data_IF_876737253762
#
_entry.id   IF_876737253762
#
_cell.length_a   1.000
_cell.length_b   1.000
_cell.length_c   1.000
_cell.angle_alpha   90.00
_cell.angle_beta   90.00
_cell.angle_gamma   90.00
#
_symmetry.space_group_name_H-M   'P 1'
#
loop_
_entity.id
_entity.type
_entity.pdbx_description
1 polymer ?
#
# COMPACT_ATOMS: atom_id res chain seq x y z
N UNK A 1 39.32 3.48 4.82
CA UNK A 1 39.38 2.15 4.90
C UNK A 1 38.03 1.76 3.67
N UNK A 2 37.29 2.62 2.97
CA UNK A 2 36.43 1.75 2.23
C UNK A 2 36.88 2.40 0.94
N UNK A 3 37.74 3.07 0.64
CA UNK A 3 38.37 2.76 -1.04
C UNK A 3 39.33 1.35 -1.71
N UNK A 4 40.01 0.75 -0.63
CA UNK A 4 40.59 -0.52 -1.83
C UNK A 4 39.50 -1.49 -1.19
N UNK A 5 38.53 -1.79 -1.30
CA UNK A 5 37.80 -2.95 -1.13
C UNK A 5 36.92 -2.95 -2.60
N UNK A 6 36.84 -1.64 -3.10
CA UNK A 6 36.49 -1.27 -4.56
C UNK A 6 37.55 -1.72 -5.38
N UNK A 7 38.28 -2.11 -5.19
CA UNK A 7 39.85 -2.58 -6.05
C UNK A 7 39.96 -3.88 -6.64
N UNK A 8 39.82 -4.63 -5.64
CA UNK A 8 40.01 -5.75 -5.57
C UNK A 8 38.88 -6.64 -6.03
N UNK A 9 37.94 -6.27 -5.98
CA UNK A 9 36.35 -7.26 -6.71
C UNK A 9 37.15 -7.03 -8.18
N UNK A 10 37.18 -5.92 -8.51
CA UNK A 10 37.94 -5.70 -10.03
C UNK A 10 38.85 -6.41 -11.06
N UNK A 11 39.51 -7.28 -10.16
CA UNK A 11 40.85 -8.44 -10.38
C UNK A 11 40.45 -9.75 -10.59
N UNK A 12 39.43 -10.29 -9.47
CA UNK A 12 39.27 -11.77 -9.62
C UNK A 12 37.90 -12.28 -10.11
N UNK A 13 37.68 -11.20 -10.79
CA UNK A 13 36.33 -12.06 -11.65
C UNK A 13 36.67 -12.15 -13.00
N UNK A 14 37.82 -11.39 -13.56
CA UNK A 14 38.71 -11.76 -14.80
C UNK A 14 38.82 -13.16 -15.32
N UNK A 15 38.52 -14.34 -14.83
CA UNK A 15 39.02 -15.11 -14.98
C UNK A 15 38.19 -16.48 -14.19
N UNK A 16 36.62 -16.45 -15.13
CA UNK A 16 35.80 -17.73 -15.14
C UNK A 16 34.08 -17.56 -15.81
N UNK A 17 34.24 -16.47 -16.81
CA UNK A 17 33.09 -16.64 -17.78
C UNK A 17 33.39 -16.28 -19.23
N UNK A 18 33.97 -17.15 -19.51
CA UNK A 18 34.51 -17.34 -21.22
C UNK A 18 33.29 -18.75 -21.75
N UNK A 19 32.56 -18.61 -21.88
CA UNK A 19 31.66 -19.96 -23.01
C UNK A 19 30.11 -19.43 -23.20
N UNK A 20 29.52 -18.03 -23.71
CA UNK A 20 28.37 -18.37 -24.24
C UNK A 20 28.43 -18.77 -25.43
N UNK A 21 27.48 -19.94 -25.59
CA UNK A 21 27.52 -20.98 -26.42
C UNK A 21 26.34 -20.51 -27.49
N UNK A 22 26.33 -20.15 -28.58
CA UNK A 22 25.47 -19.85 -29.99
C UNK A 22 24.70 -20.84 -29.68
N UNK A 23 23.29 -20.45 -29.73
CA UNK A 23 22.13 -21.24 -30.31
C UNK A 23 21.73 -20.65 -31.83
N UNK A 24 22.25 -21.19 -32.81
CA UNK A 24 21.82 -20.96 -34.37
C UNK A 24 20.80 -21.65 -34.74
N UNK A 25 19.78 -21.22 -35.14
CA UNK A 25 18.41 -21.12 -35.80
C UNK A 25 18.95 -21.21 -37.37
N UNK A 26 18.52 -22.46 -37.99
CA UNK A 26 18.57 -22.51 -39.32
C UNK A 26 20.02 -23.34 -40.05
N UNK A 27 19.29 -24.66 -40.03
CA UNK A 27 20.18 -25.66 -40.85
C UNK A 27 19.67 -25.17 -42.26
N UNK A 28 20.00 -25.00 -43.34
CA UNK A 28 19.86 -24.43 -44.78
C UNK A 28 21.20 -24.38 -45.41
N UNK A 29 22.05 -25.09 -46.05
CA UNK A 29 22.70 -25.10 -47.25
C UNK A 29 23.83 -24.30 -46.85
N UNK A 30 25.24 -24.34 -47.18
CA UNK A 30 26.70 -23.84 -47.12
C UNK A 30 26.93 -23.59 -48.95
N UNK A 31 28.29 -22.58 -49.40
CA UNK A 31 28.99 -21.96 -48.08
C UNK A 31 29.97 -20.87 -48.52
N UNK A 32 30.55 -20.20 -48.17
CA UNK A 32 31.81 -19.15 -48.49
C UNK A 32 31.64 -17.97 -48.99
N UNK A 33 31.87 -16.86 -48.42
CA UNK A 33 33.50 -16.41 -47.91
C UNK A 33 33.73 -15.40 -47.35
N UNK A 34 34.48 -15.14 -46.06
CA UNK A 34 35.67 -13.77 -46.11
C UNK A 34 36.14 -13.99 -44.55
N UNK A 35 37.49 -13.56 -44.70
CA UNK A 35 38.19 -13.12 -43.52
C UNK A 35 37.81 -12.45 -42.38
N UNK A 36 38.27 -12.48 -41.51
CA UNK A 36 38.25 -11.59 -40.01
C UNK A 36 40.14 -10.89 -39.66
N UNK A 37 40.48 -10.16 -40.12
CA UNK A 37 41.37 -9.45 -39.48
C UNK A 37 41.42 -8.08 -40.62
N UNK A 38 41.33 -6.85 -39.61
CA UNK A 38 42.18 -5.62 -39.35
C UNK A 38 40.96 -4.18 -39.26
N UNK A 39 41.14 -3.83 -38.30
CA UNK A 39 41.27 -2.22 -37.82
C UNK A 39 40.97 -2.07 -36.12
N UNK A 40 42.03 -1.77 -35.91
CA UNK A 40 41.50 -1.26 -34.46
C UNK A 40 41.00 0.32 -34.53
N UNK A 41 40.38 0.95 -33.08
CA UNK A 41 39.92 2.14 -33.16
C UNK A 41 39.61 3.31 -34.15
N UNK A 42 37.81 2.83 -33.96
CA UNK A 42 37.29 4.78 -33.71
C UNK A 42 36.27 4.57 -32.68
N UNK A 43 36.43 5.70 -31.86
CA UNK A 43 35.12 5.56 -30.71
C UNK A 43 33.95 6.77 -31.46
N UNK A 44 32.55 6.63 -31.25
CA UNK A 44 31.60 6.62 -31.51
C UNK A 44 30.64 6.13 -32.30
N UNK A 45 29.95 4.88 -31.48
CA UNK A 45 28.15 4.47 -32.35
C UNK A 45 27.35 4.68 -31.05
N UNK A 46 26.65 4.70 -31.66
CA UNK A 46 25.04 5.30 -30.50
C UNK A 46 25.47 3.68 -30.16
N UNK A 47 24.39 3.72 -28.84
CA UNK A 47 23.83 2.53 -27.76
C UNK A 47 22.95 2.10 -28.38
N UNK A 48 22.92 1.28 -29.53
CA UNK A 48 21.88 0.34 -30.06
C UNK A 48 21.47 -1.14 -28.86
N UNK A 49 20.99 -0.34 -27.71
CA UNK A 49 20.17 -1.60 -26.43
C UNK A 49 19.18 -2.36 -27.31
N UNK A 50 19.39 -3.31 -28.22
CA UNK A 50 18.65 -4.39 -28.47
C UNK A 50 18.22 -5.18 -26.78
N UNK A 51 17.35 -4.36 -26.68
CA UNK A 51 16.40 -4.73 -25.18
C UNK A 51 16.05 -6.04 -24.73
N UNK A 52 17.52 -6.73 -23.93
CA UNK A 52 17.47 -7.98 -24.07
C UNK A 52 16.25 -9.03 -23.34
N UNK A 53 15.37 -9.53 -24.06
CA UNK A 53 14.22 -9.98 -23.47
C UNK A 53 14.17 -11.65 -22.70
N UNK A 54 13.64 -10.93 -21.55
CA UNK A 54 14.42 -12.22 -20.09
C UNK A 54 13.10 -13.11 -20.45
N UNK A 55 13.36 -14.61 -20.00
CA UNK A 55 11.88 -15.50 -20.28
C UNK A 55 12.06 -16.40 -19.49
N UNK A 56 11.00 -15.72 -18.68
CA UNK A 56 10.55 -16.69 -17.19
C UNK A 56 10.13 -18.41 -17.49
N UNK A 57 9.00 -18.24 -18.11
CA UNK A 57 8.29 -19.61 -18.46
C UNK A 57 8.18 -19.37 -19.87
N UNK A 58 7.59 -20.41 -20.25
CA UNK A 58 7.04 -20.92 -22.02
C UNK A 58 6.37 -19.31 -22.56
N UNK A 59 5.43 -19.47 -21.22
CA UNK A 59 4.34 -18.22 -21.69
C UNK A 59 4.75 -16.65 -21.01
N UNK A 60 6.14 -16.64 -20.51
CA UNK A 60 6.38 -15.16 -19.70
C UNK A 60 7.35 -14.80 -20.52
N UNK A 61 7.49 -13.96 -21.06
CA UNK A 61 8.72 -13.02 -21.46
C UNK A 61 8.98 -11.37 -21.20
N UNK A 62 9.60 -11.12 -21.09
CA UNK A 62 9.31 -9.48 -19.86
C UNK A 62 10.93 -8.66 -20.28
N UNK A 63 10.39 -7.71 -21.32
CA UNK A 63 11.86 -6.74 -21.00
C UNK A 63 12.21 -5.69 -19.91
N UNK A 64 11.46 -5.07 -18.88
CA UNK A 64 11.42 -4.66 -17.81
C UNK A 64 11.72 -5.78 -16.73
N UNK A 65 12.87 -6.23 -16.50
CA UNK A 65 13.45 -6.75 -15.20
C UNK A 65 14.30 -5.64 -14.63
N UNK A 66 13.99 -5.71 -12.99
CA UNK A 66 14.26 -5.16 -12.34
C UNK A 66 14.49 -5.93 -10.69
N UNK A 67 16.19 -5.62 -10.20
CA UNK A 67 16.26 -6.17 -9.33
C UNK A 67 16.32 -5.10 -7.53
N UNK A 68 15.98 -6.04 -6.66
CA UNK A 68 15.77 -5.39 -5.21
C UNK A 68 16.00 -6.36 -4.10
N UNK A 69 16.45 -5.58 -3.05
CA UNK A 69 17.06 -6.47 -1.70
C UNK A 69 15.82 -6.06 -0.83
N UNK A 70 15.00 -5.37 -1.06
CA UNK A 70 13.82 -4.94 -0.15
C UNK A 70 12.15 -5.09 -0.89
N UNK A 71 11.40 -5.84 0.03
CA UNK A 71 9.77 -5.77 -0.75
C UNK A 71 8.96 -4.69 -1.36
N UNK A 72 8.55 -4.39 -2.42
CA UNK A 72 8.30 -3.66 -2.88
C UNK A 72 6.39 -3.56 -2.79
N UNK A 73 6.20 -2.50 -1.97
CA UNK A 73 4.50 -2.21 -1.46
C UNK A 73 3.79 -2.05 -2.47
N UNK A 74 4.20 -1.16 -3.93
CA UNK A 74 3.29 -0.74 -4.62
C UNK A 74 4.12 -1.28 -6.08
N UNK A 75 4.35 -2.61 -6.27
CA UNK A 75 5.22 -2.75 -7.58
C UNK A 75 4.67 -2.55 -8.80
N UNK A 76 5.65 -1.41 -9.89
CA UNK A 76 4.90 -0.83 -10.76
C UNK A 76 4.56 -2.45 -11.46
N UNK A 77 3.53 -2.01 -13.01
CA UNK A 77 3.06 -2.48 -13.50
C UNK A 77 2.91 -2.40 -14.98
N UNK A 78 2.74 -3.28 -16.15
CA UNK A 78 2.74 -2.30 -17.76
C UNK A 78 1.78 -3.31 -18.38
N UNK A 79 1.36 -2.66 -19.47
CA UNK A 79 0.60 -3.76 -20.11
C UNK A 79 1.41 -4.98 -20.87
N UNK A 80 2.88 -5.27 -21.03
CA UNK A 80 3.41 -6.29 -21.11
C UNK A 80 4.07 -6.44 -20.14
N UNK A 81 4.22 -5.67 -18.73
CA UNK A 81 4.70 -6.38 -17.34
C UNK A 81 6.37 -5.99 -16.85
N UNK A 82 5.82 -6.12 -16.04
CA UNK A 82 7.40 -5.44 -14.85
C UNK A 82 7.86 -6.86 -14.52
N UNK A 83 9.25 -7.02 -14.12
CA UNK A 83 9.58 -8.36 -13.54
C UNK A 83 10.49 -7.75 -12.37
N UNK A 84 10.09 -8.00 -11.48
CA UNK A 84 10.95 -7.88 -9.99
C UNK A 84 11.81 -9.01 -9.30
N UNK A 85 13.35 -9.40 -9.62
CA UNK A 85 13.83 -9.97 -8.96
C UNK A 85 14.64 -9.90 -7.59
N UNK A 86 14.04 -10.42 -6.69
CA UNK A 86 14.52 -9.76 -4.96
C UNK A 86 15.29 -11.29 -4.76
N UNK A 87 16.85 -10.49 -3.94
CA UNK A 87 17.60 -11.65 -3.53
C UNK A 87 17.23 -11.43 -1.83
N UNK A 88 16.84 -12.53 -1.59
CA UNK A 88 16.64 -13.02 -0.28
C UNK A 88 17.20 -13.86 0.72
N UNK A 89 18.63 -13.70 0.73
CA UNK A 89 19.44 -14.59 1.00
C UNK A 89 19.63 -14.49 2.72
N UNK A 90 19.57 -12.94 2.82
CA UNK A 90 19.17 -12.25 4.16
C UNK A 90 17.83 -12.22 4.97
N UNK A 91 17.02 -12.37 4.36
CA UNK A 91 15.28 -12.12 4.35
C UNK A 91 14.88 -13.34 5.81
N UNK A 92 14.59 -12.96 6.48
CA UNK A 92 13.99 -13.61 7.76
C UNK A 92 12.66 -14.63 7.34
N UNK A 93 11.89 -14.07 6.07
CA UNK A 93 10.81 -15.00 5.93
C UNK A 93 10.78 -14.38 3.73
N UNK A 94 11.42 -15.39 3.19
CA UNK A 94 11.27 -15.10 1.56
C UNK A 94 9.62 -15.04 0.62
N UNK A 95 9.08 -15.09 1.50
CA UNK A 95 7.39 -14.50 1.01
C UNK A 95 6.89 -13.05 1.61
N UNK A 96 7.59 -12.15 2.40
CA UNK A 96 7.76 -11.27 2.14
C UNK A 96 7.70 -10.45 1.24
N UNK A 97 8.36 -10.99 0.12
CA UNK A 97 8.41 -10.26 -1.30
C UNK A 97 6.89 -10.34 -1.77
N UNK A 98 6.15 -11.26 -1.25
CA UNK A 98 4.62 -11.37 -1.95
C UNK A 98 3.46 -10.94 -1.32
N UNK A 99 3.85 -10.91 0.44
CA UNK A 99 2.86 -10.60 1.41
C UNK A 99 2.61 -8.66 1.68
N UNK A 100 3.85 -8.52 1.42
CA UNK A 100 4.37 -6.72 1.68
C UNK A 100 3.40 -6.00 0.53
N UNK A 101 3.01 -6.68 -0.86
CA UNK A 101 2.01 -6.07 -1.67
C UNK A 101 1.32 -5.50 -1.27
N UNK A 102 0.81 -4.13 -1.04
CA UNK A 102 -0.53 -3.92 -0.23
C UNK A 102 -1.85 -3.49 -1.31
N UNK A 103 -1.88 -3.95 -2.50
CA UNK A 103 -2.74 -4.09 -3.49
C UNK A 103 -3.38 -5.82 -2.57
N UNK A 104 -4.80 -5.83 -2.87
CA UNK A 104 -4.74 -7.15 -2.26
C UNK A 104 -4.94 -8.04 -3.31
N UNK A 105 -4.78 -9.52 -3.22
CA UNK A 105 -4.67 -10.19 -3.47
C UNK A 105 -5.72 -11.61 -4.09
N UNK A 106 -6.12 -11.55 -4.85
CA UNK A 106 -7.28 -12.58 -4.80
C UNK A 106 -6.51 -13.95 -5.62
N UNK A 107 -6.91 -15.31 -4.86
CA UNK A 107 -6.63 -16.51 -5.59
C UNK A 107 -7.35 -16.64 -7.40
N UNK A 108 -6.58 -16.78 -7.97
CA UNK A 108 -6.63 -17.04 -9.44
C UNK A 108 -7.47 -18.51 -9.31
N UNK A 109 -8.17 -19.12 -10.24
CA UNK A 109 -8.55 -20.51 -10.06
C UNK A 109 -7.75 -21.12 -10.48
N UNK A 110 -6.44 -20.89 -10.65
CA UNK A 110 -5.42 -21.69 -10.89
C UNK A 110 -4.50 -22.49 -9.65
N UNK A 111 -4.57 -24.00 -9.63
CA UNK A 111 -3.15 -24.56 -8.92
C UNK A 111 -1.97 -24.02 -8.84
N UNK A 112 -1.08 -24.24 -7.93
CA UNK A 112 0.65 -23.53 -7.91
C UNK A 112 1.36 -24.61 -8.53
N UNK A 113 1.03 -25.08 -9.73
CA UNK A 113 1.89 -25.67 -10.44
C UNK A 113 3.40 -25.41 -10.24
N UNK A 114 4.36 -26.80 -10.21
CA UNK A 114 5.75 -26.68 -10.52
C UNK A 114 5.89 -26.49 -12.10
N UNK A 115 7.07 -25.65 -12.85
CA UNK A 115 7.37 -25.36 -13.76
C UNK A 115 8.69 -24.93 -14.04
N UNK A 116 9.40 -25.61 -15.30
CA UNK A 116 10.75 -24.83 -15.75
C UNK A 116 11.09 -23.18 -15.83
N UNK A 117 12.04 -22.63 -15.26
CA UNK A 117 11.98 -21.41 -15.11
C UNK A 117 13.73 -21.11 -16.33
N UNK A 118 13.41 -20.93 -17.29
CA UNK A 118 14.74 -20.55 -18.06
C UNK A 118 15.97 -19.54 -17.31
N UNK A 119 15.11 -18.90 -16.93
CA UNK A 119 15.77 -17.34 -16.30
C UNK A 119 16.89 -17.85 -15.02
N UNK A 120 16.44 -18.79 -14.57
CA UNK A 120 17.16 -19.41 -13.58
C UNK A 120 18.53 -20.64 -14.16
N UNK A 121 18.58 -20.71 -15.50
CA UNK A 121 19.02 -21.52 -16.30
C UNK A 121 18.93 -23.01 -15.78
N UNK A 122 19.38 -24.14 -16.54
CA UNK A 122 19.68 -25.07 -16.65
C UNK A 122 20.03 -26.09 -14.78
N UNK A 123 19.06 -26.63 -14.26
CA UNK A 123 19.50 -27.20 -13.49
C UNK A 123 20.70 -28.69 -13.48
N UNK A 124 21.82 -28.06 -12.99
CA UNK A 124 23.10 -28.63 -12.46
C UNK A 124 22.75 -29.95 -12.18
N UNK A 125 21.82 -30.37 -11.41
CA UNK A 125 21.88 -31.58 -10.73
C UNK A 125 21.04 -32.42 -11.47
N UNK A 126 20.45 -32.24 -12.32
CA UNK A 126 19.91 -33.06 -13.75
C UNK A 126 21.29 -33.68 -14.59
N UNK A 127 21.28 -35.22 -14.10
CA UNK A 127 22.54 -35.73 -14.53
C UNK A 127 22.33 -35.62 -16.44
N UNK A 128 21.46 -35.38 -16.94
CA UNK A 128 21.32 -35.27 -18.18
C UNK A 128 21.28 -33.51 -18.72
N UNK A 129 21.58 -32.56 -17.83
CA UNK A 129 21.76 -31.14 -17.98
C UNK A 129 20.18 -30.78 -18.72
N UNK A 130 19.39 -31.05 -18.89
CA UNK A 130 18.25 -31.17 -19.47
C UNK A 130 17.26 -30.04 -19.13
N UNK A 131 17.05 -30.03 -17.86
CA UNK A 131 15.90 -29.74 -17.41
C UNK A 131 16.04 -28.14 -16.77
N UNK A 132 14.77 -27.70 -17.10
CA UNK A 132 15.19 -25.74 -16.06
C UNK A 132 15.28 -26.19 -14.68
N UNK A 133 15.55 -25.41 -14.33
CA UNK A 133 15.59 -25.24 -12.56
C UNK A 133 13.93 -24.86 -12.86
N UNK A 134 13.78 -25.17 -11.32
CA UNK A 134 12.04 -25.98 -10.98
C UNK A 134 11.62 -24.60 -10.19
N UNK A 135 10.62 -24.08 -10.18
CA UNK A 135 9.86 -22.97 -9.65
C UNK A 135 8.05 -23.40 -9.50
N UNK A 136 7.72 -23.14 -8.13
CA UNK A 136 6.29 -23.11 -7.74
C UNK A 136 5.93 -21.64 -8.46
N UNK A 137 4.97 -22.12 -9.07
CA UNK A 137 4.20 -20.57 -10.07
C UNK A 137 2.64 -20.45 -9.24
N UNK A 138 2.85 -19.35 -8.86
CA UNK A 138 1.42 -19.02 -8.45
C UNK A 138 1.07 -17.65 -9.26
N UNK A 139 -0.36 -17.95 -9.35
CA UNK A 139 -0.79 -16.14 -10.57
C UNK A 139 -2.29 -15.81 -9.47
N UNK A 140 -2.05 -14.32 -8.92
CA UNK A 140 -3.06 -14.13 -8.36
C UNK A 140 -3.30 -12.43 -9.25
N UNK A 141 -4.48 -11.72 -8.57
CA UNK A 141 -4.90 -10.95 -9.26
C UNK A 141 -5.32 -9.57 -8.32
N UNK A 142 -5.07 -8.29 -8.59
CA UNK A 142 -5.58 -7.29 -7.72
C UNK A 142 -6.78 -7.74 -7.58
N UNK A 143 -7.05 -7.68 -6.58
CA UNK A 143 -8.87 -7.67 -5.76
C UNK A 143 -9.06 -6.47 -6.04
N UNK A 144 -8.92 -5.49 -6.59
CA UNK A 144 -9.52 -4.35 -7.00
C UNK A 144 -9.45 -3.08 -5.25
N UNK A 145 -10.74 -2.29 -5.35
CA UNK A 145 -11.16 -1.82 -3.94
C UNK A 145 -12.32 -1.99 -3.79
N UNK A 146 -12.72 -1.44 -2.77
CA UNK A 146 -13.82 -0.98 -2.42
C UNK A 146 -14.46 0.45 -2.19
N UNK A 147 -15.40 0.97 -2.61
CA UNK A 147 -15.50 2.26 -2.86
C UNK A 147 -17.11 2.79 -2.47
N UNK A 148 -17.50 4.05 -2.30
CA UNK A 148 -19.05 4.35 -1.83
C UNK A 148 -19.87 4.20 -2.93
N UNK A 149 -20.86 4.14 -2.60
CA UNK A 149 -22.09 4.24 -4.16
C UNK A 149 -21.50 6.02 -4.60
N UNK A 150 -21.21 7.01 -3.50
CA UNK A 150 -21.48 8.15 -4.57
C UNK A 150 -19.85 8.36 -4.40
N UNK A 151 -18.81 7.45 -4.65
CA UNK A 151 -17.26 7.58 -5.38
C UNK A 151 -17.67 8.67 -6.14
N UNK A 152 -16.77 10.47 -6.66
CA UNK A 152 -16.42 10.51 -7.43
C UNK A 152 -15.51 10.38 -8.51
N UNK A 153 -15.80 11.11 -9.52
CA UNK A 153 -15.06 10.60 -10.83
C UNK A 153 -13.68 10.64 -10.91
N UNK A 154 -12.92 11.31 -9.74
CA UNK A 154 -11.28 10.83 -9.48
C UNK A 154 -10.92 9.50 -8.95
N UNK A 155 -12.01 8.84 -8.67
CA UNK A 155 -11.88 7.28 -7.78
C UNK A 155 -12.34 6.32 -8.68
N UNK A 156 -13.15 6.73 -10.14
CA UNK A 156 -14.30 6.14 -10.67
C UNK A 156 -13.35 5.59 -12.04
N UNK A 157 -12.62 7.19 -12.47
CA UNK A 157 -11.52 7.09 -13.95
C UNK A 157 -10.02 7.12 -13.57
N UNK A 158 -9.99 6.97 -12.02
CA UNK A 158 -8.41 6.25 -11.65
C UNK A 158 -8.07 4.89 -12.52
N UNK A 159 -6.60 6.12 -12.85
CA UNK A 159 -5.81 4.37 -13.55
C UNK A 159 -4.64 4.60 -13.59
N UNK A 160 -3.69 3.95 -12.89
CA UNK A 160 -1.84 3.76 -13.08
C UNK A 160 -1.56 2.73 -13.63
N UNK A 161 -0.24 2.72 -13.42
CA UNK A 161 0.93 2.14 -13.50
C UNK A 161 2.24 2.02 -12.71
N UNK A 162 2.04 3.05 -12.28
CA UNK A 162 3.24 3.63 -10.83
C UNK A 162 2.57 4.56 -9.94
N UNK A 163 3.01 3.78 -8.54
CA UNK A 163 2.32 5.10 -7.49
C UNK A 163 3.73 5.90 -7.04
N UNK A 164 3.47 6.89 -6.86
CA UNK A 164 4.40 7.80 -5.79
C UNK A 164 4.17 7.91 -4.17
N UNK A 165 4.90 7.32 -3.78
CA UNK A 165 4.72 7.35 -2.51
C UNK A 165 4.96 8.96 -1.43
N UNK A 166 4.85 9.65 -2.35
CA UNK A 166 5.61 11.14 -1.50
C UNK A 166 4.48 12.39 -1.85
N UNK A 167 3.63 11.76 -2.97
CA UNK A 167 2.78 12.71 -3.90
C UNK A 167 1.55 12.37 -4.32
N UNK A 168 1.04 10.96 -3.87
CA UNK A 168 -0.03 10.44 -4.61
C UNK A 168 -1.25 10.67 -3.24
N UNK A 169 -2.46 11.16 -3.63
CA UNK A 169 -3.36 11.99 -2.45
C UNK A 169 -4.35 11.18 -1.71
N UNK A 170 -4.04 9.90 -2.57
CA UNK A 170 -4.49 8.54 -1.76
C UNK A 170 -4.07 7.66 -0.52
N UNK A 171 -2.35 8.25 -0.46
CA UNK A 171 -1.29 7.48 0.54
C UNK A 171 -0.83 8.74 1.06
N UNK A 172 -0.50 9.53 0.60
CA UNK A 172 -0.32 11.25 1.07
C UNK A 172 -1.66 11.89 2.00
N UNK A 173 -2.33 11.13 3.28
CA UNK A 173 -3.26 11.89 3.98
C UNK A 173 -3.04 12.97 4.35
N UNK A 174 -3.35 14.11 3.37
CA UNK A 174 -3.53 15.28 4.11
C UNK A 174 -4.43 16.09 3.68
N UNK A 175 -5.07 15.26 4.53
CA UNK A 175 -6.84 15.50 4.51
C UNK A 175 -7.36 15.46 5.70
N UNK A 176 -7.07 16.59 6.93
CA UNK A 176 -7.10 16.79 8.13
C UNK A 176 -8.21 16.55 8.55
N UNK A 177 -9.46 17.34 7.79
CA UNK A 177 -10.90 17.26 6.97
C UNK A 177 -11.90 16.39 7.26
N UNK A 178 -11.09 14.82 6.70
CA UNK A 178 -12.09 13.54 6.03
C UNK A 178 -11.38 12.59 6.64
N UNK A 179 -10.84 12.34 7.53
CA UNK A 179 -11.12 10.90 8.08
C UNK A 179 -12.31 10.57 8.60
N UNK A 180 -12.61 9.37 8.30
CA UNK A 180 -13.55 8.51 9.17
C UNK A 180 -13.79 8.83 10.34
N UNK A 181 -13.07 9.34 10.85
CA UNK A 181 -13.15 9.19 13.52
C UNK A 181 -13.41 11.20 12.48
N UNK A 182 -13.05 11.64 12.38
CA UNK A 182 -13.43 13.17 12.12
C UNK A 182 -15.05 13.06 11.05
N UNK A 183 -15.17 12.80 10.74
CA UNK A 183 -16.83 12.51 9.87
C UNK A 183 -17.85 11.63 10.99
N UNK A 184 -17.24 10.50 11.83
CA UNK A 184 -17.87 10.36 12.57
C UNK A 184 -17.96 11.13 14.00
N UNK A 185 -17.29 11.78 14.53
CA UNK A 185 -17.24 13.13 15.53
C UNK A 185 -18.07 13.79 15.25
N UNK A 186 -18.25 14.43 13.26
CA UNK A 186 -18.99 15.65 13.32
C UNK A 186 -20.77 15.26 13.36
N UNK A 187 -20.79 14.01 13.06
CA UNK A 187 -22.02 13.54 12.91
C UNK A 187 -22.71 12.87 14.42
N UNK A 188 -22.14 12.42 15.10
CA UNK A 188 -22.18 12.60 16.62
C UNK A 188 -22.07 13.45 17.29
N UNK A 189 -21.80 15.01 16.82
CA UNK A 189 -22.15 16.24 17.20
C UNK A 189 -23.59 17.33 16.47
N UNK A 190 -23.63 16.26 15.73
CA UNK A 190 -24.54 16.84 14.89
C UNK A 190 -26.31 16.36 15.43
N UNK A 191 -25.77 14.82 15.97
CA UNK A 191 -26.74 14.31 16.04
C UNK A 191 -27.22 14.94 17.54
N UNK A 192 -26.53 15.24 18.38
CA UNK A 192 -26.52 15.54 19.53
C UNK A 192 -27.32 17.13 19.62
N UNK A 193 -26.58 17.82 18.97
CA UNK A 193 -27.43 19.13 18.29
C UNK A 193 -29.07 19.13 18.19
N UNK A 194 -29.09 18.07 17.36
CA UNK A 194 -30.47 17.50 16.38
C UNK A 194 -31.49 17.17 17.89
N UNK A 195 -31.01 16.16 18.77
CA UNK A 195 -31.63 16.12 19.94
C UNK A 195 -31.91 16.75 20.76
N UNK A 196 -31.35 18.22 20.99
CA UNK A 196 -30.55 19.02 21.82
C UNK A 196 -32.44 19.70 21.55
N UNK A 197 -32.24 20.78 19.77
CA UNK A 197 -33.21 21.33 19.74
C UNK A 197 -34.72 20.78 19.47
N UNK A 198 -34.95 19.28 19.24
CA UNK A 198 -36.34 18.77 19.67
C UNK A 198 -36.56 18.57 20.80
N UNK A 199 -35.80 18.48 21.58
CA UNK A 199 -36.08 18.11 23.60
C UNK A 199 -36.62 19.03 23.73
N UNK A 200 -37.86 19.50 24.00
CA UNK A 200 -38.71 20.82 24.43
C UNK A 200 -38.33 20.87 26.21
N UNK A 201 -38.06 22.26 26.45
CA UNK A 201 -37.84 22.62 27.87
C UNK A 201 -39.46 22.80 28.85
N UNK A 202 -39.43 21.72 29.88
CA UNK A 202 -40.74 21.55 30.60
C UNK A 202 -40.76 22.36 31.35
N UNK A 203 -39.95 23.87 31.02
CA UNK A 203 -40.43 24.73 32.23
C UNK A 203 -41.67 26.02 31.48
N UNK A 204 -42.58 26.43 32.03
CA UNK A 204 -43.51 27.10 31.67
C UNK A 204 -43.31 28.10 30.57
N UNK A 205 -44.14 28.78 29.29
CA UNK A 205 -43.04 29.37 28.32
C UNK A 205 -42.37 28.71 27.15
N UNK A 206 -42.90 28.05 26.30
CA UNK A 206 -42.58 27.08 25.63
C UNK A 206 -41.34 27.73 24.23
N UNK A 207 -40.61 28.92 24.16
CA UNK A 207 -39.95 29.75 23.00
C UNK A 207 -38.47 29.18 23.56
N UNK A 208 -38.14 28.82 24.40
CA UNK A 208 -36.54 29.11 25.16
C UNK A 208 -35.37 27.89 23.66
N UNK A 209 -34.24 28.51 23.53
CA UNK A 209 -33.41 27.95 22.67
C UNK A 209 -32.37 27.13 23.63
N UNK A 210 -31.84 26.36 22.81
CA UNK A 210 -30.90 25.62 23.58
C UNK A 210 -29.02 25.81 23.46
N UNK A 211 -28.21 25.99 24.58
CA UNK A 211 -27.05 26.25 24.28
C UNK A 211 -26.33 25.04 25.27
N UNK A 212 -24.47 25.37 24.82
CA UNK A 212 -23.76 24.49 25.53
C UNK A 212 -23.58 25.47 26.44
N UNK A 213 -23.59 24.81 28.34
CA UNK A 213 -23.26 25.58 29.22
C UNK A 213 -22.04 24.64 29.91
N UNK A 214 -21.17 25.57 30.88
CA UNK A 214 -20.47 24.65 31.81
C UNK A 214 -20.64 24.95 32.91
N UNK A 215 -20.85 23.68 33.99
CA UNK A 215 -20.32 23.97 35.05
C UNK A 215 -19.62 23.66 36.14
N UNK A 216 -18.93 24.25 37.54
CA UNK A 216 -17.94 24.35 38.05
C UNK A 216 -17.39 23.63 38.44
N UNK A 217 -18.18 22.27 38.01
CA UNK A 217 -16.96 21.00 37.85
C UNK A 217 -16.66 20.55 36.20
N UNK A 218 -16.00 20.93 35.58
CA UNK A 218 -15.10 20.76 34.52
C UNK A 218 -16.31 20.19 32.97
N UNK A 219 -17.76 20.01 33.20
CA UNK A 219 -18.35 19.30 32.91
C UNK A 219 -19.13 20.29 32.25
N UNK A 220 -19.24 20.26 30.52
CA UNK A 220 -20.32 20.57 29.46
C UNK A 220 -21.31 19.88 29.63
N UNK A 221 -22.20 20.72 29.47
CA UNK A 221 -23.84 20.03 28.91
C UNK A 221 -24.79 21.13 28.07
N UNK A 222 -25.70 20.26 27.76
CA UNK A 222 -26.27 21.14 26.94
C UNK A 222 -28.23 21.54 27.60
N UNK A 223 -28.14 22.90 27.94
CA UNK A 223 -29.21 23.37 28.82
C UNK A 223 -30.11 24.58 27.71
N UNK A 224 -31.15 24.94 28.12
CA UNK A 224 -31.63 26.07 27.86
C UNK A 224 -31.17 27.04 28.05
N UNK A 225 -31.53 28.25 27.16
CA UNK A 225 -31.26 29.29 27.39
C UNK A 225 -31.11 30.19 28.87
N UNK A 226 -32.45 29.78 29.52
CA UNK A 226 -32.57 30.33 30.96
C UNK A 226 -32.01 29.28 32.17
N UNK A 227 -31.68 27.86 31.62
CA UNK A 227 -31.06 27.02 32.50
C UNK A 227 -29.90 27.69 33.62
N UNK A 228 -30.57 27.98 34.89
CA UNK A 228 -29.55 28.26 36.23
C UNK A 228 -29.40 27.59 37.27
N UNK A 229 -28.38 27.16 37.85
CA UNK A 229 -28.17 26.34 39.05
C UNK A 229 -29.19 26.37 40.02
N UNK A 230 -29.71 25.33 40.58
CA UNK A 230 -30.86 25.16 41.30
C UNK A 230 -32.16 25.24 40.92
N UNK A 231 -32.10 26.05 40.01
CA UNK A 231 -33.93 26.04 39.35
C UNK A 231 -34.17 24.62 39.18
N UNK A 232 -35.55 24.32 39.30
CA UNK A 232 -35.85 23.11 38.82
C UNK A 232 -36.94 22.81 37.62
N UNK A 233 -36.91 22.02 36.86
CA UNK A 233 -37.98 21.69 35.34
C UNK A 233 -37.28 22.09 34.35
N UNK A 234 -36.22 22.68 33.61
CA UNK A 234 -35.21 23.42 33.21
C UNK A 234 -34.57 22.07 32.30
N UNK A 235 -34.50 21.95 31.03
CA UNK A 235 -34.13 21.01 30.35
C UNK A 235 -32.00 20.76 30.45
N UNK A 236 -31.61 19.67 31.00
CA UNK A 236 -30.40 20.10 30.74
C UNK A 236 -30.16 18.18 30.27
N UNK A 237 -29.33 18.22 28.83
CA UNK A 237 -28.80 16.73 28.61
C UNK A 237 -27.09 16.70 29.04
N UNK A 238 -26.70 15.67 29.13
CA UNK A 238 -25.23 15.21 29.30
C UNK A 238 -24.83 15.63 27.52
N UNK A 239 -23.62 15.72 27.39
CA UNK A 239 -23.16 16.04 26.01
C UNK A 239 -22.32 14.06 26.03
N UNK A 240 -22.41 13.53 24.69
CA UNK A 240 -21.83 11.89 24.78
C UNK A 240 -20.96 11.81 24.69
N UNK A 241 -20.31 10.88 24.83
CA UNK A 241 -18.48 10.70 24.35
C UNK A 241 -18.19 11.18 22.89
N UNK A 242 -17.25 11.65 22.36
CA UNK A 242 -17.09 11.42 21.03
C UNK A 242 -17.72 12.60 20.08
N UNK A 243 -17.87 13.42 20.66
CA UNK A 243 -18.97 14.63 20.43
C UNK A 243 -17.94 15.78 20.99
N UNK A 244 -17.56 16.49 19.09
CA UNK A 244 -16.68 17.84 19.22
C UNK A 244 -17.74 19.15 20.00
N UNK A 245 -17.17 19.50 21.07
CA UNK A 245 -17.70 20.93 21.84
C UNK A 245 -17.55 22.06 20.86
N UNK A 246 -16.87 22.16 20.03
CA UNK A 246 -16.30 23.57 19.37
C UNK A 246 -17.40 23.34 18.25
N UNK A 247 -17.13 23.02 17.59
CA UNK A 247 -18.38 22.64 15.94
C UNK A 247 -20.03 22.26 16.54
N UNK A 248 -20.53 21.92 18.28
CA UNK A 248 -21.16 22.04 18.92
C UNK A 248 -21.83 23.07 19.24
N UNK A 249 -21.03 23.92 19.67
CA UNK A 249 -20.93 25.64 20.58
C UNK A 249 -21.63 26.30 18.47
N UNK A 250 -20.52 26.63 17.75
CA UNK A 250 -20.73 26.95 16.46
C UNK A 250 -22.13 26.52 15.70
N UNK A 251 -22.83 25.17 15.75
CA UNK A 251 -23.94 24.76 15.74
C UNK A 251 -25.25 25.54 16.47
N UNK A 252 -24.86 25.76 18.06
CA UNK A 252 -25.71 26.62 18.47
C UNK A 252 -26.23 27.84 17.72
N UNK A 253 -24.96 28.54 17.79
CA UNK A 253 -24.78 30.02 17.59
C UNK A 253 -25.01 30.53 16.45
N UNK A 254 -25.05 29.31 14.98
CA UNK A 254 -26.12 29.56 14.12
C UNK A 254 -27.27 28.90 13.50
N UNK A 255 -28.18 28.49 14.87
CA UNK A 255 -29.25 28.49 14.35
C UNK A 255 -29.14 26.51 13.77
N UNK A 256 -28.26 25.89 13.49
CA UNK A 256 -27.72 24.70 12.84
C UNK A 256 -27.72 25.13 11.39
N UNK A 257 -27.42 26.19 11.12
CA UNK A 257 -27.23 27.14 9.55
C UNK A 257 -25.59 26.88 9.79
N UNK A 258 -24.91 25.79 9.45
CA UNK A 258 -23.29 26.06 8.44
C UNK A 258 -23.62 26.42 7.20
N UNK A 259 -22.87 27.96 7.25
CA UNK A 259 -23.20 28.33 5.83
C UNK A 259 -22.69 27.95 4.83
N UNK A 260 -21.74 26.95 5.15
CA UNK A 260 -20.89 26.59 3.98
C UNK A 260 -20.83 25.28 4.06
N UNK A 261 -22.22 24.07 3.48
CA UNK A 261 -21.79 22.45 3.83
C UNK A 261 -22.62 22.14 2.77
N UNK A 262 -22.07 21.93 1.53
CA UNK A 262 -22.68 21.21 0.78
C UNK A 262 -23.20 19.65 1.34
N UNK A 263 -24.15 19.33 0.79
CA UNK A 263 -24.12 17.61 1.24
C UNK A 263 -23.13 16.56 0.73
N UNK A 264 -22.57 15.66 1.18
CA UNK A 264 -22.03 14.70 0.92
C UNK A 264 -21.71 14.10 -0.61
N UNK A 265 -21.82 15.26 -1.45
CA UNK A 265 -22.32 14.30 -3.05
C UNK A 265 -20.94 13.69 -3.70
N UNK A 266 -19.95 13.45 -2.78
CA UNK A 266 -18.78 13.22 -3.53
C UNK A 266 -17.69 12.31 -2.52
N UNK A 267 -18.06 11.34 -2.29
CA UNK A 267 -16.64 10.42 -1.06
C UNK A 267 -15.56 9.83 -1.78
N UNK A 268 -14.73 10.58 -1.36
CA UNK A 268 -13.60 10.13 -1.56
C UNK A 268 -12.75 9.08 -0.80
N UNK A 269 -13.73 7.71 -0.13
CA UNK A 269 -13.28 6.83 0.73
C UNK A 269 -12.69 5.59 0.00
N UNK A 270 -11.95 4.88 0.06
CA UNK A 270 -10.78 3.98 -0.25
C UNK A 270 -11.03 2.91 0.94
N UNK A 271 -10.73 1.57 0.46
CA UNK A 271 -10.72 0.86 1.28
C UNK A 271 -10.33 -0.43 0.39
N UNK A 272 -9.38 -1.75 0.62
CA UNK A 272 -9.05 -2.10 0.16
C UNK A 272 -9.76 -3.46 0.29
N UNK A 273 -10.04 -4.40 -0.68
CA UNK A 273 -11.22 -5.43 -1.60
C UNK A 273 -10.87 -6.12 0.07
N UNK A 274 -10.36 -6.58 0.77
CA UNK A 274 -9.90 -7.63 1.80
C UNK A 274 -10.50 -6.73 3.03
N UNK A 275 -10.84 -5.21 2.96
CA UNK A 275 -11.78 -4.82 4.45
C UNK A 275 -13.35 -5.38 4.89
N UNK A 276 -12.98 -5.52 5.75
CA UNK A 276 -14.50 -5.78 6.59
C UNK A 276 -15.43 -4.50 6.17
N UNK A 277 -15.57 -3.28 6.03
CA UNK A 277 -16.77 -2.49 5.73
C UNK A 277 -16.84 -2.81 5.17
N UNK A 278 -18.58 -2.64 5.07
CA UNK A 278 -19.61 -2.71 4.34
C UNK A 278 -19.90 -1.87 3.96
N UNK A 279 -20.15 -0.58 4.97
CA UNK A 279 -20.72 0.91 4.50
C UNK A 279 -20.15 1.87 5.03
N UNK A 280 -19.97 2.82 4.24
CA UNK A 280 -19.76 4.26 4.60
C UNK A 280 -20.97 4.84 5.30
N UNK A 281 -20.83 5.62 5.92
CA UNK A 281 -21.57 7.07 6.85
C UNK A 281 -21.62 8.03 6.13
N UNK A 282 -22.81 8.66 5.66
CA UNK A 282 -22.63 9.69 4.99
C UNK A 282 -24.42 10.66 5.68
N UNK A 283 -24.12 11.95 5.93
CA UNK A 283 -24.93 12.93 6.30
C UNK A 283 -25.44 13.49 5.03
N UNK A 284 -27.11 13.18 4.71
CA UNK A 284 -27.79 13.77 4.17
C UNK A 284 -29.11 14.42 4.97
N UNK A 285 -29.60 15.90 4.11
CA UNK A 285 -30.36 16.74 4.92
C UNK A 285 -30.22 16.38 6.30
N UNK A 286 -29.65 16.02 7.13
CA UNK A 286 -29.09 16.15 8.29
C UNK A 286 -29.38 14.91 9.04
N UNK A 287 -29.54 13.69 8.03
CA UNK A 287 -29.70 12.25 8.77
C UNK A 287 -28.79 11.74 8.45
N UNK A 288 -28.52 10.53 8.81
CA UNK A 288 -27.61 9.58 8.81
C UNK A 288 -28.02 8.45 8.29
N UNK A 289 -26.90 8.28 6.57
CA UNK A 289 -27.68 7.00 6.12
C UNK A 289 -26.28 6.30 6.10
N UNK A 290 -26.40 5.41 5.69
CA UNK A 290 -25.32 3.88 5.47
C UNK A 290 -25.55 3.60 3.96
N UNK A 291 -24.32 3.86 3.42
CA UNK A 291 -24.40 3.56 1.97
C UNK A 291 -23.63 2.52 1.93
N UNK A 292 -23.68 1.61 1.04
CA UNK A 292 -23.19 0.29 0.68
C UNK A 292 -21.51 0.57 -0.17
N UNK A 293 -20.94 -0.27 0.56
CA UNK A 293 -19.72 0.00 -0.56
C UNK A 293 -19.36 -1.08 -1.43
N UNK A 294 -19.35 -0.18 -2.98
CA UNK A 294 -19.51 -0.99 -3.48
C UNK A 294 -18.01 -1.68 -4.46
N UNK A 295 -18.02 -2.82 -5.26
CA UNK A 295 -16.26 -3.53 -5.40
C UNK A 295 -16.15 -2.38 -6.40
N UNK A 296 -15.09 -2.16 -7.04
CA UNK A 296 -14.32 -1.79 -8.02
C UNK A 296 -13.26 -2.09 -8.31
N UNK A 297 -13.51 -3.36 -9.48
CA UNK A 297 -12.55 -4.74 -9.65
C UNK A 297 -11.37 -4.31 -10.73
N UNK A 298 -9.95 -5.00 -10.64
CA UNK A 298 -9.07 -4.81 -11.45
C UNK A 298 -8.53 -6.09 -12.01
N UNK A 299 -8.14 -6.41 -13.47
CA UNK A 299 -7.44 -7.39 -14.09
C UNK A 299 -6.10 -7.09 -13.61
N UNK A 300 -5.60 -6.71 -13.18
CA UNK A 300 -3.71 -6.55 -12.58
C UNK A 300 -3.85 -8.13 -12.46
N UNK A 301 -2.82 -8.63 -12.98
CA UNK A 301 -2.20 -10.04 -12.69
C UNK A 301 -0.73 -10.25 -11.57
N UNK A 302 -0.58 -10.85 -11.07
CA UNK A 302 1.20 -10.92 -10.34
C UNK A 302 1.08 -12.16 -10.22
N UNK A 303 2.43 -12.53 -11.15
CA UNK A 303 2.75 -13.89 -11.42
C UNK A 303 3.92 -13.61 -10.05
N UNK A 304 3.96 -15.10 -9.39
CA UNK A 304 5.07 -14.94 -8.38
C UNK A 304 5.84 -16.43 -8.70
N UNK A 305 7.16 -16.48 -8.70
CA UNK A 305 7.86 -17.54 -9.24
C UNK A 305 8.56 -17.80 -7.99
N UNK A 306 8.90 -18.80 -7.25
CA UNK A 306 9.39 -19.74 -6.07
C UNK A 306 10.87 -20.30 -6.39
N UNK A 307 11.93 -20.57 -6.40
CA UNK A 307 12.69 -21.85 -7.01
C UNK A 307 12.16 -22.88 -5.80
N UNK A 308 12.04 -23.95 -6.24
CA UNK A 308 11.92 -25.27 -4.91
C UNK A 308 13.01 -25.56 -4.45
N UNK A 309 14.27 -24.93 -4.80
CA UNK A 309 15.47 -25.00 -3.99
C UNK A 309 15.82 -23.99 -3.47
N UNK A 310 15.33 -23.07 -2.45
CA UNK A 310 15.74 -21.60 -2.01
C UNK A 310 17.49 -21.78 -1.53
N UNK A 311 18.12 -22.81 -1.13
CA UNK A 311 18.87 -22.75 -0.72
C UNK A 311 20.19 -22.36 -1.47
N UNK A 312 19.99 -23.12 -2.70
CA UNK A 312 20.88 -23.14 -3.61
C UNK A 312 20.44 -21.56 -4.47
N UNK A 313 19.05 -21.53 -4.43
CA UNK A 313 18.81 -20.26 -5.29
C UNK A 313 17.86 -19.28 -4.20
N UNK A 314 18.62 -18.27 -4.48
CA UNK A 314 18.58 -16.91 -2.62
C UNK A 314 17.71 -16.39 -3.52
N UNK A 315 16.95 -16.51 -4.75
CA UNK A 315 16.08 -15.38 -6.01
C UNK A 315 14.45 -15.87 -5.47
N UNK A 316 13.33 -14.80 -5.63
CA UNK A 316 12.72 -15.35 -6.04
C UNK A 316 11.95 -14.12 -6.92
N UNK A 317 10.71 -13.92 -7.92
CA UNK A 317 10.46 -13.76 -8.76
C UNK A 317 9.22 -12.76 -8.81
N UNK A 318 8.60 -11.91 -9.07
CA UNK A 318 7.19 -11.26 -8.96
C UNK A 318 7.17 -10.20 -10.26
N UNK A 319 6.47 -10.79 -11.26
CA UNK A 319 6.05 -10.01 -12.58
C UNK A 319 4.42 -9.85 -12.35
N UNK A 320 4.77 -8.82 -12.67
CA UNK A 320 3.20 -8.01 -12.65
C UNK A 320 2.57 -7.00 -13.66
N UNK A 321 1.77 -7.67 -14.28
CA UNK A 321 1.31 -6.95 -15.56
C UNK A 321 -0.32 -6.70 -15.76
N UNK A 322 -0.49 -5.57 -16.24
CA UNK A 322 -1.35 -4.93 -16.69
C UNK A 322 -1.82 -3.15 -15.64
N UNK A 323 -2.78 -2.80 -16.14
CA UNK A 323 -2.81 -1.38 -15.77
C UNK A 323 -3.70 -1.39 -14.92
N UNK A 324 -3.86 -0.83 -13.55
CA UNK A 324 -4.49 -0.57 -12.63
C UNK A 324 -5.57 0.19 -13.05
N UNK A 325 -6.88 -0.12 -12.73
CA UNK A 325 -8.31 0.77 -13.15
C UNK A 325 -9.42 1.37 -12.04
N UNK A 326 -7.99 1.87 -10.82
CA UNK A 326 -8.81 2.21 -9.25
C UNK A 326 -7.64 3.26 -9.01
N UNK A 327 -7.50 3.80 -7.79
CA UNK A 327 -6.52 4.63 -7.28
C UNK A 327 -5.91 3.52 -6.23
N UNK A 328 -4.50 3.76 -6.00
CA UNK A 328 -3.62 3.31 -5.20
C UNK A 328 -4.67 2.98 -4.27
N UNK A 329 -4.60 2.01 -3.35
CA UNK A 329 -5.33 1.44 -1.49
C UNK A 329 -4.36 2.16 -0.85
N UNK A 330 -4.98 2.65 0.00
CA UNK A 330 -4.04 3.30 1.33
C UNK A 330 -3.18 2.02 1.73
N UNK A 331 -1.91 2.41 2.85
CA UNK A 331 -1.35 1.68 3.52
C UNK A 331 -2.09 0.74 4.21
N UNK A 332 -2.43 -1.00 4.31
CA UNK A 332 -3.09 -1.09 5.32
C UNK A 332 -2.09 -2.29 6.08
N UNK A 333 -1.16 -2.50 5.17
CA UNK A 333 -0.13 -3.31 6.07
C UNK A 333 1.34 -2.46 5.99
N UNK A 334 2.10 -2.60 7.07
CA UNK A 334 3.37 -2.55 7.49
C UNK A 334 4.41 -3.34 6.97
N UNK A 335 5.53 -3.36 6.01
CA UNK A 335 6.02 -3.78 5.56
C UNK A 335 6.97 -4.73 6.77
N UNK A 336 7.04 -6.00 6.49
CA UNK A 336 7.34 -6.98 7.34
C UNK A 336 9.03 -6.65 7.82
N UNK A 337 10.28 -6.34 6.55
CA UNK A 337 11.51 -6.00 6.51
C UNK A 337 11.42 -4.62 7.40
N UNK A 338 10.68 -3.55 7.71
CA UNK A 338 10.62 -2.45 8.29
C UNK A 338 10.00 -3.16 9.95
N UNK A 339 9.29 -3.87 10.31
CA UNK A 339 8.89 -4.62 11.38
C UNK A 339 10.26 -5.58 12.05
N UNK A 340 11.33 -6.04 11.50
CA UNK A 340 11.90 -7.02 11.43
C UNK A 340 13.42 -6.39 11.85
N UNK A 341 13.73 -5.07 11.26
CA UNK A 341 14.91 -4.45 11.26
C UNK A 341 14.55 -3.43 12.36
N UNK A 342 13.03 -2.73 12.68
CA UNK A 342 12.79 -1.89 13.86
C UNK A 342 12.78 -2.74 15.54
N UNK A 343 12.39 -4.19 15.09
CA UNK A 343 12.74 -4.74 16.40
C UNK A 343 14.23 -5.19 17.17
N UNK A 344 15.35 -5.61 15.73
CA UNK A 344 16.41 -5.85 15.98
C UNK A 344 17.16 -4.44 16.92
N UNK A 345 16.55 -3.57 16.64
CA UNK A 345 17.47 -2.32 16.89
C UNK A 345 16.67 -2.13 18.29
N UNK A 346 15.47 -2.35 18.66
CA UNK A 346 14.47 -2.68 19.69
C UNK A 346 15.47 -3.34 21.03
N UNK A 347 16.17 -4.74 20.81
CA UNK A 347 16.26 -5.74 20.99
C UNK A 347 17.89 -5.31 21.24
N UNK A 348 18.78 -5.20 20.07
CA UNK A 348 20.08 -4.71 20.40
C UNK A 348 20.21 -3.41 21.81
N UNK A 349 19.37 -2.75 21.45
CA UNK A 349 19.11 -1.60 22.38
C UNK A 349 19.06 -2.12 23.99
N UNK A 350 18.15 -2.77 24.52
CA UNK A 350 17.76 -3.62 25.53
C UNK A 350 19.52 -4.24 26.09
N UNK A 351 19.60 -5.19 25.33
CA UNK A 351 20.96 -5.57 25.30
C UNK A 351 22.46 -4.56 25.42
N UNK A 352 22.06 -3.20 24.99
CA UNK A 352 23.13 -2.55 25.17
C UNK A 352 23.01 -1.83 26.92
N UNK A 353 21.79 -1.67 26.96
CA UNK A 353 21.28 -1.34 28.34
C UNK A 353 21.41 -2.25 29.75
N UNK A 354 21.53 -3.71 29.61
CA UNK A 354 21.61 -4.54 30.13
C UNK A 354 23.35 -4.58 30.77
N UNK A 355 24.16 -3.79 30.11
CA UNK A 355 25.20 -3.63 30.63
C UNK A 355 25.59 -2.41 30.88
N UNK A 356 25.34 -1.22 30.99
CA UNK A 356 24.97 0.14 31.66
C UNK A 356 24.88 -0.44 33.50
N UNK A 357 25.99 -0.49 34.49
CA UNK A 357 26.53 -0.14 35.52
C UNK A 357 25.31 1.10 35.80
N UNK A 358 24.75 1.13 36.92
CA UNK A 358 24.64 2.13 37.78
C UNK A 358 25.64 3.59 37.92
N UNK A 359 26.99 3.01 37.72
CA UNK A 359 28.13 4.19 37.81
C UNK A 359 28.56 4.54 36.50
N UNK A 360 27.91 4.04 35.29
CA UNK A 360 28.47 4.79 33.59
C UNK A 360 27.17 5.95 33.66
N UNK A 361 25.87 6.05 34.16
CA UNK A 361 25.07 6.33 34.30
C UNK A 361 25.21 7.92 35.04
N UNK A 362 25.98 8.12 36.00
CA UNK A 362 26.05 9.31 37.04
C UNK A 362 27.47 10.11 36.54
N UNK A 363 28.42 9.36 35.68
CA UNK A 363 29.28 10.20 35.24
C UNK A 363 29.28 10.50 33.94
N UNK A 364 28.12 11.09 33.13
CA UNK A 364 27.85 11.66 32.33
C UNK A 364 28.02 13.19 32.43
#
# INVERSE_FOLDING_TARGET
>A
MLHNYIRDIKKTDRHSFRRGLYINLDEFDEPLNFDPFTAETNLNAEDDTESEIAVFTRDTKINDVRHSLVPIEYPETSEEGVAYIYHIENWEDPKAAFRDIQYSLCDGSSGSPNVGCPFFGKDMDDLENKKWVQVKKAIKHCGGIKTCQLAGPNILEASHTKVDLETNPFICEDGYNNTPENRITRVLTRTEYLTAIKTRCPYPNNNFTCGVHTTNQWSEFIGCDKWKPNEKGHMSLQIKAGVDINLLKSLFANQGKILDQEDDTNCNMLYPTGCHKKYCVHLFQGLTQKLELKRLPCSVEFKMLTPLNLQRFSFVILISKGIHTHPPPPLSKTSTCIKSELRKLIENSKEQLINITAQQLVSG
#
